data_IF_536648611413
#
_entry.id   IF_536648611413
#
_cell.length_a   1.000
_cell.length_b   1.000
_cell.length_c   1.000
_cell.angle_alpha   90.00
_cell.angle_beta   90.00
_cell.angle_gamma   90.00
#
_symmetry.space_group_name_H-M   'P 1'
#
loop_
_entity.id
_entity.type
_entity.pdbx_description
1 polymer ?
#
# COMPACT_ATOMS: atom_id res chain seq x y z
N UNK A 1 -12.32 -4.08 -52.40
CA UNK A 1 -12.20 -4.30 -51.23
C UNK A 1 -12.42 -3.28 -50.48
N UNK A 2 -13.35 -2.86 -50.27
CA UNK A 2 -13.63 -1.14 -49.27
C UNK A 2 -13.35 -1.56 -48.12
N UNK A 3 -12.04 -0.97 -48.00
CA UNK A 3 -11.45 -0.41 -46.37
C UNK A 3 -12.45 0.29 -45.67
N UNK A 4 -13.46 -0.32 -44.55
CA UNK A 4 -14.01 0.04 -43.50
C UNK A 4 -13.57 1.39 -42.79
N UNK A 5 -13.62 2.58 -42.59
CA UNK A 5 -12.77 3.39 -41.46
C UNK A 5 -12.99 2.92 -40.31
N UNK A 6 -12.27 2.64 -39.15
CA UNK A 6 -12.56 2.22 -38.05
C UNK A 6 -12.64 3.32 -37.09
N UNK A 7 -14.19 3.13 -36.93
CA UNK A 7 -15.23 4.12 -35.67
C UNK A 7 -14.21 4.88 -34.95
N UNK A 8 -13.69 5.80 -35.11
CA UNK A 8 -13.08 6.65 -34.11
C UNK A 8 -13.91 7.26 -33.06
N UNK A 9 -13.97 6.26 -31.78
CA UNK A 9 -15.29 6.82 -30.74
C UNK A 9 -14.61 7.91 -30.04
N UNK A 10 -15.71 9.27 -30.91
CA UNK A 10 -15.48 10.33 -29.92
C UNK A 10 -14.71 10.22 -28.49
N UNK A 11 -13.46 10.48 -28.02
CA UNK A 11 -12.86 10.72 -26.24
C UNK A 11 -14.01 11.44 -25.62
N UNK A 12 -14.21 10.52 -24.63
CA UNK A 12 -15.19 11.32 -23.68
C UNK A 12 -14.37 13.00 -22.83
N UNK A 13 -13.58 12.92 -23.30
CA UNK A 13 -12.82 14.38 -22.50
C UNK A 13 -11.33 13.98 -22.27
N UNK A 14 -10.79 14.66 -21.51
CA UNK A 14 -9.39 14.93 -21.50
C UNK A 14 -8.87 14.52 -19.87
N UNK A 15 -8.44 13.74 -19.40
CA UNK A 15 -8.24 13.67 -17.87
C UNK A 15 -6.58 13.45 -17.34
N UNK A 16 -6.46 14.72 -17.24
CA UNK A 16 -4.95 14.78 -15.70
C UNK A 16 -4.98 14.25 -14.83
N UNK A 17 -4.28 13.21 -14.62
CA UNK A 17 -3.96 13.02 -13.31
C UNK A 17 -2.28 12.93 -12.69
N UNK A 18 -2.43 13.21 -11.19
CA UNK A 18 -1.39 14.30 -10.79
C UNK A 18 -1.12 12.95 -10.03
N UNK A 19 0.26 12.53 -10.06
CA UNK A 19 0.92 11.26 -9.46
C UNK A 19 0.91 9.93 -9.98
N UNK A 20 2.15 9.62 -10.76
CA UNK A 20 1.81 8.18 -11.38
C UNK A 20 2.37 6.86 -10.57
N UNK A 21 2.28 7.32 -9.15
CA UNK A 21 2.04 6.20 -8.45
C UNK A 21 0.83 4.87 -8.50
N UNK A 22 0.78 4.05 -7.62
CA UNK A 22 -0.24 2.84 -8.15
C UNK A 22 -1.75 3.22 -8.09
N UNK A 23 -1.94 4.32 -7.95
CA UNK A 23 -3.34 4.66 -7.62
C UNK A 23 -3.47 5.69 -8.58
N UNK A 24 -2.81 6.35 -9.34
CA UNK A 24 -2.54 7.09 -10.65
C UNK A 24 -2.50 6.44 -11.65
N UNK A 25 -1.70 5.40 -12.11
CA UNK A 25 -1.84 4.19 -12.40
C UNK A 25 -3.55 3.33 -13.10
N UNK A 26 -3.52 2.61 -12.01
CA UNK A 26 -5.06 2.24 -11.96
C UNK A 26 -6.17 3.27 -12.08
N UNK A 27 -5.90 4.12 -12.05
CA UNK A 27 -6.74 5.21 -12.15
C UNK A 27 -6.95 5.21 -13.75
N UNK A 28 -5.40 5.88 -14.38
CA UNK A 28 -5.48 5.84 -15.69
C UNK A 28 -5.84 4.40 -16.66
N UNK A 29 -5.25 3.36 -16.08
CA UNK A 29 -6.14 1.79 -16.73
C UNK A 29 -7.81 2.54 -16.89
N UNK A 30 -8.52 2.53 -16.36
CA UNK A 30 -9.87 2.40 -16.00
C UNK A 30 -10.18 3.54 -16.87
N UNK A 31 -10.10 4.75 -16.43
CA UNK A 31 -10.20 5.51 -17.61
C UNK A 31 -9.64 5.69 -19.31
N UNK A 32 -8.72 5.06 -19.01
CA UNK A 32 -8.12 4.60 -20.60
C UNK A 32 -9.78 3.76 -21.11
N UNK A 33 -9.89 2.93 -20.61
CA UNK A 33 -11.26 1.79 -20.91
C UNK A 33 -12.22 2.27 -20.95
N UNK A 34 -12.54 3.30 -20.31
CA UNK A 34 -13.68 4.21 -20.66
C UNK A 34 -13.96 5.13 -21.56
N UNK A 35 -12.33 5.25 -22.54
CA UNK A 35 -12.63 5.99 -23.77
C UNK A 35 -12.46 7.31 -23.14
N UNK A 36 -11.64 8.14 -22.00
CA UNK A 36 -11.22 8.74 -21.61
C UNK A 36 -9.54 9.09 -22.71
N UNK A 37 -9.26 10.52 -22.71
CA UNK A 37 -7.63 10.38 -23.05
C UNK A 37 -6.95 11.03 -21.54
N UNK A 38 -5.62 10.12 -21.52
CA UNK A 38 -5.34 10.45 -20.19
C UNK A 38 -4.45 10.87 -20.11
N UNK A 39 -3.82 11.74 -19.50
CA UNK A 39 -2.21 12.36 -19.31
C UNK A 39 -2.48 12.28 -17.65
N UNK A 40 -0.79 11.84 -17.47
CA UNK A 40 -0.38 11.18 -15.76
C UNK A 40 0.96 12.16 -15.90
N UNK A 41 0.73 13.38 -14.75
CA UNK A 41 1.77 14.34 -14.54
C UNK A 41 2.51 13.56 -12.93
N UNK A 42 3.67 13.16 -13.18
CA UNK A 42 4.42 12.49 -12.49
C UNK A 42 5.92 13.32 -11.82
N UNK A 43 6.16 13.91 -10.58
CA UNK A 43 7.02 14.67 -9.74
C UNK A 43 8.88 14.14 -10.30
N UNK A 44 8.34 12.58 -9.90
CA UNK A 44 9.90 11.66 -9.76
C UNK A 44 9.86 10.69 -11.77
N UNK A 45 10.56 9.93 -11.57
CA UNK A 45 10.99 8.63 -12.54
C UNK A 45 10.00 7.30 -12.69
N UNK A 46 8.81 7.50 -11.93
CA UNK A 46 7.91 6.11 -11.47
C UNK A 46 8.51 5.20 -11.01
N UNK A 47 9.40 4.49 -10.63
CA UNK A 47 10.11 3.64 -10.62
C UNK A 47 10.73 3.57 -9.03
N UNK A 48 11.09 4.93 -8.74
CA UNK A 48 11.61 5.19 -7.05
C UNK A 48 10.81 5.65 -6.66
N UNK A 49 9.06 5.02 -6.11
CA UNK A 49 8.22 5.74 -5.14
C UNK A 49 7.88 4.86 -3.51
N UNK A 50 6.59 5.47 -3.26
CA UNK A 50 6.07 4.78 -1.96
C UNK A 50 5.22 3.33 -3.05
N UNK A 51 5.13 3.34 -4.00
CA UNK A 51 3.90 2.12 -4.81
C UNK A 51 5.34 1.01 -5.24
N UNK A 52 6.40 1.08 -5.62
CA UNK A 52 7.55 0.21 -5.87
C UNK A 52 7.49 -0.51 -4.58
N UNK A 53 8.04 0.39 -3.26
CA UNK A 53 9.06 0.16 -2.26
C UNK A 53 8.15 -0.61 -1.16
N UNK A 54 6.62 -0.77 -1.27
CA UNK A 54 5.37 -1.63 -0.59
C UNK A 54 5.85 -2.72 -0.01
N UNK A 55 4.95 -3.46 0.44
CA UNK A 55 5.72 -5.34 1.02
C UNK A 55 4.68 -6.18 -0.15
N UNK A 56 4.15 -5.06 -1.39
CA UNK A 56 3.25 -6.08 -2.25
C UNK A 56 1.59 -6.93 -1.85
N UNK A 57 1.66 -7.33 -0.63
CA UNK A 57 0.33 -7.64 0.24
C UNK A 57 -0.65 -6.93 -0.54
N UNK A 58 -1.56 -8.29 -0.65
CA UNK A 58 -3.21 -7.58 -0.97
C UNK A 58 -4.29 -8.19 0.00
N UNK A 59 -4.16 -7.21 0.94
CA UNK A 59 -4.93 -7.82 2.46
C UNK A 59 -6.45 -7.71 2.78
N UNK A 60 -7.07 -8.51 2.24
CA UNK A 60 -9.14 -8.38 2.58
C UNK A 60 -8.82 -8.44 4.46
N UNK A 61 -7.83 -9.08 4.67
CA UNK A 61 -7.65 -8.79 6.20
C UNK A 61 -7.61 -8.24 7.42
N UNK A 62 -6.55 -7.48 6.33
CA UNK A 62 -6.88 -5.46 7.43
C UNK A 62 -8.19 -4.99 7.52
N UNK A 63 -9.18 -5.42 8.07
CA UNK A 63 -10.54 -4.79 8.01
C UNK A 63 -10.60 -3.68 9.03
N UNK A 64 -9.82 -3.80 10.13
CA UNK A 64 -9.57 -2.88 11.70
C UNK A 64 -8.90 -2.14 11.17
N UNK A 65 -9.23 -0.56 11.02
CA UNK A 65 -8.93 0.65 11.26
C UNK A 65 -7.77 1.08 11.94
N UNK A 66 -6.34 1.50 11.52
CA UNK A 66 -5.52 1.88 12.49
C UNK A 66 -5.94 2.69 13.89
N UNK A 67 -6.54 3.45 13.55
CA UNK A 67 -7.43 4.16 14.93
C UNK A 67 -8.23 3.20 15.56
N UNK A 68 -7.93 2.61 16.49
CA UNK A 68 -8.27 1.58 17.33
C UNK A 68 -8.04 1.42 18.76
N UNK A 69 -8.96 0.86 19.66
CA UNK A 69 -8.89 1.16 21.20
C UNK A 69 -7.32 0.49 21.81
N UNK A 70 -6.60 1.04 22.54
CA UNK A 70 -5.06 0.53 22.49
C UNK A 70 -3.88 1.28 22.09
N UNK A 71 -4.21 1.57 20.70
CA UNK A 71 -3.01 1.97 19.70
C UNK A 71 -2.19 3.36 20.35
N UNK A 72 -3.02 4.27 20.85
CA UNK A 72 -2.75 5.91 21.20
C UNK A 72 -1.71 4.99 22.37
N UNK A 73 -1.77 4.28 23.52
CA UNK A 73 -1.03 4.01 24.60
C UNK A 73 0.07 2.99 24.07
N UNK A 74 -0.18 2.03 23.06
CA UNK A 74 0.78 1.54 22.26
C UNK A 74 1.74 2.47 21.82
N UNK A 75 1.07 3.75 20.93
CA UNK A 75 2.45 4.70 20.23
C UNK A 75 2.77 4.99 21.26
N UNK A 76 2.34 5.54 22.45
CA UNK A 76 3.40 6.84 23.57
C UNK A 76 4.73 5.74 23.99
N UNK A 77 4.29 4.61 24.24
CA UNK A 77 5.35 3.56 24.92
C UNK A 77 6.16 3.00 23.82
N UNK A 78 5.73 2.86 22.45
CA UNK A 78 6.47 3.05 21.32
C UNK A 78 7.94 4.07 20.80
N UNK A 79 7.36 5.34 21.64
CA UNK A 79 7.90 6.66 21.33
C UNK A 79 9.09 6.76 22.25
N UNK A 80 9.54 6.09 23.42
CA UNK A 80 10.46 5.98 23.79
C UNK A 80 11.38 4.90 23.25
N UNK A 81 10.83 3.94 22.27
CA UNK A 81 11.63 2.85 21.97
C UNK A 81 12.39 3.42 20.02
N UNK A 82 13.82 3.60 20.18
CA UNK A 82 14.50 3.82 19.23
C UNK A 82 14.32 2.86 17.78
N UNK A 83 14.24 1.62 18.28
CA UNK A 83 13.82 0.52 17.55
C UNK A 83 12.50 0.00 17.27
N UNK A 84 11.65 0.79 18.32
CA UNK A 84 9.98 0.04 17.79
C UNK A 84 9.55 0.69 16.36
N UNK A 85 8.56 -0.38 16.43
CA UNK A 85 8.10 -0.50 14.93
C UNK A 85 7.27 0.77 14.42
N UNK A 86 6.47 1.07 15.47
CA UNK A 86 5.92 2.03 15.49
C UNK A 86 6.39 3.65 16.10
N UNK A 87 6.54 4.91 14.93
CA UNK A 87 6.93 6.23 15.96
C UNK A 87 6.30 7.47 15.12
N UNK A 88 6.03 8.12 16.13
CA UNK A 88 5.48 9.56 16.17
C UNK A 88 6.41 10.36 16.49
N UNK A 89 7.44 11.21 15.35
CA UNK A 89 8.49 12.13 15.91
C UNK A 89 7.34 13.43 16.57
N UNK A 90 7.85 13.87 17.58
CA UNK A 90 7.05 15.27 18.52
C UNK A 90 7.07 16.31 18.00
N UNK A 91 6.65 17.21 16.54
CA UNK A 91 6.69 18.31 16.52
C UNK A 91 5.64 19.17 16.82
N UNK A 92 6.02 20.70 17.09
CA UNK A 92 4.97 21.41 17.14
C UNK A 92 4.42 22.07 15.79
N UNK A 93 3.65 21.14 15.31
CA UNK A 93 3.33 21.17 13.68
C UNK A 93 1.64 21.49 13.83
N UNK A 94 0.88 22.55 13.53
CA UNK A 94 -0.58 22.21 13.40
C UNK A 94 -1.35 21.54 13.07
N UNK A 95 -0.98 21.03 11.79
CA UNK A 95 -1.23 19.78 11.13
C UNK A 95 -1.43 18.37 11.76
N UNK A 96 0.09 18.09 12.55
CA UNK A 96 0.45 16.94 13.34
C UNK A 96 -0.72 17.21 14.36
N UNK A 97 -0.59 17.76 15.01
CA UNK A 97 -1.68 17.74 15.84
C UNK A 97 -3.55 18.40 15.84
N UNK A 98 -3.74 18.37 14.46
CA UNK A 98 -5.09 18.55 14.51
C UNK A 98 -5.52 16.68 13.46
N UNK A 99 -4.44 15.89 13.27
CA UNK A 99 -4.62 15.03 13.21
C UNK A 99 -4.74 14.08 14.24
N UNK A 100 -3.54 13.73 15.51
CA UNK A 100 -3.66 13.94 16.89
C UNK A 100 -4.61 13.47 17.40
N UNK A 101 -5.40 14.66 17.22
CA UNK A 101 -7.12 14.86 18.19
C UNK A 101 -7.93 14.21 16.75
N UNK A 102 -7.86 13.95 15.90
CA UNK A 102 -9.34 13.28 14.99
C UNK A 102 -8.57 12.16 14.93
N UNK A 103 -7.44 11.34 15.29
CA UNK A 103 -7.07 10.02 15.49
C UNK A 103 -7.67 9.14 16.93
N UNK A 104 -7.38 10.87 17.68
CA UNK A 104 -7.57 10.05 19.11
C UNK A 104 -9.45 9.90 19.32
N UNK A 105 -10.19 11.01 18.65
CA UNK A 105 -11.33 10.95 18.45
C UNK A 105 -12.22 9.91 18.06
N UNK A 106 -11.45 8.83 17.02
CA UNK A 106 -11.79 8.17 16.39
C UNK A 106 -11.31 6.32 16.78
N UNK A 107 -10.48 6.26 17.86
CA UNK A 107 -9.92 5.21 18.42
C UNK A 107 -10.29 4.62 19.39
N UNK A 108 -11.74 4.10 19.41
CA UNK A 108 -12.42 3.27 19.94
C UNK A 108 -13.58 2.06 19.26
N UNK A 109 -14.20 1.19 19.65
CA UNK A 109 -14.82 -0.08 19.23
C UNK A 109 -15.74 0.65 18.46
N UNK A 110 -16.79 1.95 18.82
CA UNK A 110 -17.93 1.78 17.68
C UNK A 110 -17.23 2.23 16.47
N UNK A 111 -15.96 2.95 16.43
CA UNK A 111 -15.56 3.43 15.09
C UNK A 111 -15.02 1.54 14.15
N UNK A 112 -14.26 1.20 14.97
CA UNK A 112 -13.64 -0.26 14.39
C UNK A 112 -15.38 -0.96 13.89
N UNK A 113 -16.16 -1.41 14.56
CA UNK A 113 -17.56 -1.72 14.74
C UNK A 113 -17.90 -1.72 12.86
N UNK A 114 -17.65 0.04 12.94
CA UNK A 114 -18.81 0.78 11.73
C UNK A 114 -17.71 0.62 10.91
N UNK A 115 -17.04 0.71 10.47
CA UNK A 115 -15.31 0.54 9.68
C UNK A 115 -15.27 -0.94 9.13
N UNK A 116 -14.87 -2.17 9.75
CA UNK A 116 -14.94 -3.15 9.13
C UNK A 116 -15.54 -3.72 8.69
N UNK A 117 -16.92 -3.57 8.50
CA UNK A 117 -17.31 -4.17 6.87
C UNK A 117 -16.66 -3.10 5.55
N UNK A 118 -16.91 -2.01 5.60
CA UNK A 118 -16.51 -1.33 4.98
C UNK A 118 -15.49 -1.46 4.05
N UNK A 119 -14.41 -1.47 5.07
CA UNK A 119 -12.70 -1.78 4.64
C UNK A 119 -12.75 -3.23 4.25
N UNK A 120 -13.24 -4.41 4.33
CA UNK A 120 -13.58 -5.28 3.91
C UNK A 120 -13.73 -5.42 2.46
N UNK A 121 -14.87 -4.71 2.12
CA UNK A 121 -15.74 -4.78 0.97
C UNK A 121 -15.03 -4.26 0.26
N UNK A 122 -14.31 -3.06 0.47
CA UNK A 122 -13.15 -1.92 -0.21
C UNK A 122 -12.21 -3.17 -0.68
N UNK A 123 -11.20 -4.16 0.65
CA UNK A 123 -10.32 -5.06 0.30
C UNK A 123 -10.41 -5.70 -0.74
N UNK A 124 -11.74 -6.50 -0.63
CA UNK A 124 -12.31 -7.78 -1.75
C UNK A 124 -12.71 -7.35 -2.66
N UNK A 125 -12.75 -5.87 -3.53
CA UNK A 125 -13.52 -5.30 -4.16
C UNK A 125 -11.72 -5.04 -5.15
N UNK A 126 -10.86 -4.66 -4.11
CA UNK A 126 -9.30 -4.29 -4.34
C UNK A 126 -8.76 -5.39 -4.98
N UNK A 127 -8.72 -6.91 -4.46
CA UNK A 127 -8.20 -7.77 -4.54
C UNK A 127 -8.92 -8.42 -5.83
N UNK A 128 -10.19 -8.52 -6.08
CA UNK A 128 -10.90 -8.92 -7.48
C UNK A 128 -10.43 -7.94 -8.71
N UNK A 129 -10.37 -6.48 -8.42
CA UNK A 129 -9.57 -6.45 -9.32
C UNK A 129 -8.42 -5.83 -9.95
N UNK A 130 -7.18 -6.62 -9.03
CA UNK A 130 -5.74 -7.34 -9.08
C UNK A 130 -6.37 -8.84 -10.21
N UNK A 131 -7.11 -9.55 -9.65
CA UNK A 131 -7.42 -10.76 -9.94
C UNK A 131 -7.93 -10.12 -11.61
N UNK A 132 -8.77 -9.16 -11.95
CA UNK A 132 -9.16 -8.83 -13.47
C UNK A 132 -8.05 -8.57 -14.45
N UNK A 133 -7.11 -7.40 -13.46
CA UNK A 133 -5.73 -7.12 -14.10
C UNK A 133 -4.68 -8.13 -15.02
N UNK A 134 -4.69 -9.11 -13.64
CA UNK A 134 -3.47 -10.61 -13.94
C UNK A 134 -4.10 -11.66 -14.78
N UNK A 135 -5.73 -10.89 -14.63
CA UNK A 135 -6.67 -11.98 -16.12
C UNK A 135 -6.21 -11.46 -17.93
N UNK A 136 -5.37 -10.49 -17.67
CA UNK A 136 -5.20 -9.52 -19.14
C UNK A 136 -3.65 -10.49 -19.65
N UNK A 137 -3.83 -10.74 -21.09
CA UNK A 137 -2.54 -11.35 -21.01
C UNK A 137 -1.25 -10.30 -21.22
N UNK A 138 -1.33 -8.93 -21.66
CA UNK A 138 -0.46 -8.40 -21.49
C UNK A 138 0.12 -7.51 -19.74
N UNK A 139 -0.45 -8.15 -19.23
CA UNK A 139 -0.24 -8.20 -17.45
C UNK A 139 0.30 -9.51 -16.75
N UNK A 140 1.71 -9.15 -16.47
CA UNK A 140 2.07 -10.85 -15.75
C UNK A 140 3.14 -10.21 -14.69
N UNK A 141 2.77 -9.32 -13.38
CA UNK A 141 3.23 -8.48 -12.57
C UNK A 141 3.68 -9.72 -11.17
N UNK A 142 3.52 -11.43 -11.35
CA UNK A 142 3.37 -12.19 -10.00
C UNK A 142 2.97 -12.27 -8.85
N UNK A 143 1.25 -11.78 -9.43
CA UNK A 143 0.20 -12.20 -8.36
C UNK A 143 0.16 -13.56 -8.00
N UNK A 144 0.10 -13.70 -6.91
CA UNK A 144 0.01 -15.00 -6.29
C UNK A 144 -0.73 -15.16 -5.33
N UNK A 145 -2.25 -16.33 -4.96
CA UNK A 145 -3.51 -16.34 -4.01
C UNK A 145 -3.05 -17.22 -2.82
N UNK A 146 -1.37 -17.07 -2.19
CA UNK A 146 -1.15 -18.21 -1.32
C UNK A 146 -1.66 -17.48 0.29
N UNK A 147 -2.43 -16.48 0.28
CA UNK A 147 -2.71 -16.30 1.92
C UNK A 147 -1.50 -15.59 2.19
N UNK A 148 -1.65 -14.91 3.56
CA UNK A 148 -0.87 -14.57 4.69
C UNK A 148 -0.81 -15.34 5.85
N UNK A 149 0.60 -15.97 6.32
CA UNK A 149 0.56 -16.21 7.41
C UNK A 149 1.10 -14.84 8.51
N UNK A 150 -0.43 -14.98 9.58
CA UNK A 150 0.27 -13.75 10.95
C UNK A 150 1.05 -14.65 11.92
N UNK A 151 2.39 -14.95 11.79
CA UNK A 151 3.12 -15.77 12.89
C UNK A 151 3.34 -14.72 14.15
N UNK A 152 3.00 -15.56 14.95
CA UNK A 152 3.35 -15.27 16.74
C UNK A 152 4.25 -16.10 17.10
N UNK A 153 4.52 -15.69 18.37
CA UNK A 153 5.89 -16.11 19.51
C UNK A 153 5.67 -16.27 20.87
N UNK A 154 4.34 -15.15 21.10
CA UNK A 154 3.61 -15.10 22.56
C UNK A 154 2.32 -15.35 22.72
N UNK A 155 1.76 -16.18 23.48
CA UNK A 155 0.44 -16.15 24.17
C UNK A 155 -0.23 -15.47 23.80
N UNK A 156 -0.27 -14.43 24.23
CA UNK A 156 -0.80 -13.16 24.24
C UNK A 156 -1.20 -12.65 23.03
N UNK A 157 -0.51 -12.40 21.84
CA UNK A 157 -0.73 -12.16 20.68
C UNK A 157 -1.14 -13.21 19.89
N UNK A 158 -0.86 -14.44 20.15
CA UNK A 158 -1.55 -15.63 19.45
C UNK A 158 -3.47 -15.62 19.65
N UNK A 159 -3.46 -15.31 21.03
CA UNK A 159 -4.87 -15.09 21.94
C UNK A 159 -5.57 -13.79 20.94
N UNK A 160 -4.89 -12.65 20.52
CA UNK A 160 -5.06 -11.60 20.02
C UNK A 160 -5.71 -11.72 19.08
N UNK A 161 -4.85 -12.25 17.86
CA UNK A 161 -4.77 -12.85 16.69
C UNK A 161 -5.88 -13.51 16.44
N UNK A 162 -5.96 -14.74 17.12
CA UNK A 162 -7.14 -15.46 16.98
C UNK A 162 -8.48 -15.26 16.74
N UNK A 163 -8.81 -14.34 18.07
CA UNK A 163 -9.72 -13.36 18.20
C UNK A 163 -10.35 -12.40 16.76
N UNK A 164 -9.15 -11.93 16.32
CA UNK A 164 -9.32 -11.14 15.39
C UNK A 164 -9.69 -12.21 14.09
N UNK A 165 -9.07 -13.40 14.26
CA UNK A 165 -9.76 -14.26 12.93
C UNK A 165 -11.51 -15.09 12.86
N UNK A 166 -11.68 -14.46 14.25
CA UNK A 166 -13.15 -15.02 14.55
C UNK A 166 -14.23 -14.09 14.08
N UNK A 167 -13.24 -13.08 14.31
CA UNK A 167 -14.30 -11.10 13.43
C UNK A 167 -14.17 -11.68 11.92
N UNK A 168 -12.95 -11.61 11.71
CA UNK A 168 -12.71 -12.46 10.24
C UNK A 168 -13.81 -13.18 9.55
N UNK A 169 -14.02 -14.47 10.00
CA UNK A 169 -14.94 -15.14 9.75
C UNK A 169 -16.17 -15.17 9.77
N UNK A 170 -16.59 -14.30 10.71
CA UNK A 170 -18.16 -13.71 11.41
C UNK A 170 -18.17 -12.64 9.64
N UNK A 171 -17.39 -12.12 9.04
CA UNK A 171 -17.12 -11.05 8.26
C UNK A 171 -17.30 -11.70 6.80
N UNK A 172 -17.00 -12.96 7.03
CA UNK A 172 -17.10 -14.10 5.50
C UNK A 172 -15.47 -14.37 4.84
N UNK A 173 -14.60 -13.78 5.66
CA UNK A 173 -13.15 -14.05 5.36
C UNK A 173 -12.75 -15.99 5.81
N UNK A 174 -12.10 -16.22 4.36
CA UNK A 174 -11.34 -17.33 4.76
C UNK A 174 -10.37 -17.37 5.64
N UNK A 175 -10.29 -17.61 6.98
CA UNK A 175 -9.05 -17.35 7.61
C UNK A 175 -9.23 -19.02 8.51
N UNK A 176 -8.22 -19.55 9.24
CA UNK A 176 -8.16 -20.55 9.88
C UNK A 176 -6.48 -20.50 10.75
N UNK A 177 -6.67 -20.51 12.29
CA UNK A 177 -5.59 -20.56 13.02
C UNK A 177 -4.78 -21.96 12.92
N UNK A 178 -3.20 -22.02 13.12
CA UNK A 178 -2.62 -23.37 12.89
C UNK A 178 -1.77 -23.22 14.12
N UNK A 179 -1.87 -24.43 14.63
CA UNK A 179 -0.77 -24.59 15.73
C UNK A 179 0.96 -24.71 14.66
N UNK A 180 2.38 -24.37 15.61
CA UNK A 180 3.39 -24.82 15.40
C UNK A 180 3.84 -25.43 14.14
N UNK A 181 3.29 -26.84 14.08
CA UNK A 181 3.79 -27.77 12.92
C UNK A 181 2.75 -27.39 11.96
N UNK A 182 2.09 -27.12 12.03
CA UNK A 182 0.55 -26.87 10.84
C UNK A 182 1.47 -25.60 10.40
N UNK A 183 1.87 -24.87 10.82
CA UNK A 183 2.59 -23.34 10.32
C UNK A 183 4.15 -24.15 9.41
N UNK A 184 4.11 -25.06 10.35
CA UNK A 184 5.82 -25.22 9.59
C UNK A 184 5.45 -26.12 8.78
N UNK A 185 4.63 -26.80 8.06
CA UNK A 185 4.53 -27.87 7.19
C UNK A 185 3.90 -26.78 6.14
N UNK A 186 3.74 -25.34 6.20
CA UNK A 186 3.21 -24.86 5.14
C UNK A 186 4.67 -23.93 4.46
N UNK A 187 5.65 -24.01 5.54
CA UNK A 187 6.83 -24.21 4.88
C UNK A 187 8.01 -24.62 5.43
N UNK A 188 8.04 -25.96 4.29
CA UNK A 188 9.16 -26.68 4.52
C UNK A 188 10.09 -26.41 4.14
N UNK A 189 10.65 -26.02 3.81
CA UNK A 189 12.11 -25.47 3.05
C UNK A 189 13.17 -24.46 3.89
N UNK A 190 12.16 -23.82 5.15
CA UNK A 190 13.30 -23.06 6.26
C UNK A 190 12.10 -23.82 7.64
N UNK A 191 13.49 -22.97 8.67
CA UNK A 191 12.81 -23.79 10.21
C UNK A 191 11.85 -22.15 10.32
N UNK A 192 11.05 -22.82 11.24
CA UNK A 192 10.27 -21.33 11.63
C UNK A 192 10.52 -21.52 13.41
N UNK A 193 10.73 -20.45 14.31
CA UNK A 193 10.40 -20.53 15.70
C UNK A 193 9.18 -19.52 16.15
N UNK A 194 8.20 -20.15 15.93
CA UNK A 194 6.74 -19.55 16.30
C UNK A 194 6.07 -20.56 17.22
N UNK A 195 4.99 -19.97 17.97
CA UNK A 195 3.99 -20.46 18.26
C UNK A 195 2.69 -21.17 17.33
N UNK A 196 2.78 -20.32 16.58
CA UNK A 196 1.84 -20.98 15.60
C UNK A 196 1.69 -19.90 14.36
N UNK A 197 -0.16 -19.73 13.79
CA UNK A 197 0.00 -18.68 13.24
C UNK A 197 -1.79 -18.48 12.92
N UNK A 198 -2.02 -17.44 12.24
CA UNK A 198 -3.26 -17.58 11.56
C UNK A 198 -2.94 -17.35 10.18
N UNK A 199 -3.67 -18.26 9.47
CA UNK A 199 -3.29 -18.31 7.75
C UNK A 199 -4.88 -17.42 7.12
N UNK A 200 -4.47 -16.12 6.56
CA UNK A 200 -5.43 -15.68 5.67
C UNK A 200 -5.50 -16.30 4.75
N UNK A 201 -6.31 -16.72 3.77
CA UNK A 201 -6.54 -17.59 2.77
C UNK A 201 -7.10 -16.73 1.77
N UNK A 202 -7.60 -15.70 2.51
CA UNK A 202 -8.50 -14.64 1.46
C UNK A 202 -7.29 -13.67 0.71
N UNK A 203 -5.99 -13.46 1.28
CA UNK A 203 -4.98 -12.49 1.14
C UNK A 203 -4.37 -12.75 0.09
N UNK A 204 -3.38 -11.82 -0.79
CA UNK A 204 -2.53 -12.46 -2.14
C UNK A 204 -1.76 -11.67 -1.56
N UNK A 205 -0.55 -11.66 -2.71
CA UNK A 205 0.15 -10.70 -2.98
C UNK A 205 1.08 -10.59 -4.32
N UNK A 206 2.16 -9.77 -4.83
CA UNK A 206 2.00 -9.82 -5.88
C UNK A 206 3.33 -8.94 -6.15
N UNK A 207 4.36 -8.49 -7.20
CA UNK A 207 5.67 -8.14 -7.17
C UNK A 207 5.49 -6.59 -7.63
N UNK A 208 5.48 -5.56 -6.61
CA UNK A 208 4.76 -4.20 -7.16
C UNK A 208 5.49 -3.69 -7.85
N UNK A 209 6.81 -3.38 -8.57
CA UNK A 209 7.76 -3.42 -9.42
C UNK A 209 7.30 -3.33 -10.72
N UNK A 210 7.34 -4.93 -10.83
CA UNK A 210 6.88 -5.27 -11.86
C UNK A 210 5.21 -5.13 -12.54
N UNK A 211 4.09 -4.58 -11.76
CA UNK A 211 2.87 -4.07 -11.56
C UNK A 211 3.16 -2.84 -12.52
N UNK A 212 4.12 -1.89 -11.71
CA UNK A 212 4.62 -0.66 -12.22
C UNK A 212 4.80 -0.53 -13.60
N UNK A 213 5.53 -0.91 -13.70
CA UNK A 213 6.69 -1.01 -15.22
C UNK A 213 5.26 -1.51 -16.20
N UNK A 214 4.65 -2.34 -16.10
CA UNK A 214 3.62 -3.17 -16.83
C UNK A 214 2.69 -2.28 -16.93
N UNK A 215 2.11 -1.99 -16.29
CA UNK A 215 0.90 -0.66 -16.09
C UNK A 215 1.36 0.70 -17.49
N UNK A 216 2.82 0.69 -16.70
CA UNK A 216 3.46 2.30 -17.61
C UNK A 216 3.22 1.73 -18.73
N UNK A 217 3.74 0.43 -19.49
CA UNK A 217 3.80 0.32 -20.50
C UNK A 217 2.87 -0.18 -21.65
N UNK A 218 2.07 -0.67 -20.66
CA UNK A 218 0.08 -0.93 -21.26
C UNK A 218 -0.58 0.68 -21.33
N UNK A 219 -0.27 1.61 -20.65
CA UNK A 219 -0.63 2.63 -20.41
C UNK A 219 0.10 3.50 -21.82
N UNK A 220 0.95 3.27 -22.19
CA UNK A 220 1.67 4.12 -22.95
C UNK A 220 1.20 3.46 -24.60
N UNK A 221 0.97 2.26 -24.99
CA UNK A 221 0.94 1.76 -25.71
C UNK A 221 -0.83 1.89 -26.24
N UNK A 222 -1.34 2.04 -25.61
CA UNK A 222 -2.77 2.84 -25.51
C UNK A 222 -3.15 3.42 -25.42
N UNK A 223 -1.71 4.58 -25.75
CA UNK A 223 -1.86 6.48 -26.01
C UNK A 223 -2.17 7.02 -24.90
N UNK A 224 -1.72 6.78 -23.66
CA UNK A 224 -1.69 7.53 -22.64
C UNK A 224 -0.77 8.44 -22.58
N UNK A 225 -0.67 9.68 -22.20
CA UNK A 225 0.68 10.49 -22.16
C UNK A 225 1.44 10.58 -20.68
N UNK A 226 2.36 10.00 -20.76
CA UNK A 226 3.06 10.36 -18.85
C UNK A 226 4.23 11.25 -19.15
N UNK A 227 4.34 12.24 -18.38
CA UNK A 227 5.28 13.31 -18.09
C UNK A 227 5.89 12.91 -16.94
N UNK A 228 7.31 12.66 -16.82
CA UNK A 228 7.94 12.22 -15.77
C UNK A 228 8.84 13.78 -14.97
N UNK A 229 9.26 13.69 -13.75
CA UNK A 229 10.41 14.61 -13.22
C UNK A 229 9.05 15.89 -13.92
N UNK A 230 7.75 16.37 -13.61
CA UNK A 230 6.65 17.30 -14.36
C UNK A 230 6.23 17.07 -12.90
N UNK A 231 6.70 18.19 -11.91
CA UNK A 231 5.91 18.77 -11.00
C UNK A 231 4.47 19.84 -11.14
N UNK A 232 3.52 19.97 -10.39
CA UNK A 232 2.69 20.90 -10.36
C UNK A 232 2.45 21.69 -9.84
N UNK A 233 3.01 22.86 -10.11
CA UNK A 233 3.04 24.55 -9.55
C UNK A 233 1.77 24.40 -9.21
N UNK A 234 0.38 24.61 -9.44
CA UNK A 234 -0.34 25.23 -9.37
C UNK A 234 -1.72 24.73 -10.67
N UNK A 235 -2.66 25.59 -10.27
CA UNK A 235 -3.98 25.30 -11.18
C UNK A 235 -4.57 26.81 -11.70
N UNK A 236 -4.66 26.85 -12.71
CA UNK A 236 -5.84 27.66 -13.23
C UNK A 236 -7.41 27.28 -13.14
N UNK A 237 -8.02 28.25 -12.18
CA UNK A 237 -9.45 27.81 -12.29
C UNK A 237 -9.89 29.14 -13.02
N UNK A 238 -11.55 28.52 -14.00
CA UNK A 238 -12.60 29.60 -14.36
C UNK A 238 -13.80 29.07 -13.73
N UNK A 239 -14.32 30.25 -13.52
CA UNK A 239 -16.07 29.91 -13.01
C UNK A 239 -16.09 29.03 -11.90
N UNK A 240 -14.98 28.57 -10.90
CA UNK A 240 -15.14 27.80 -9.62
C UNK A 240 -15.12 26.59 -10.39
N UNK A 241 -14.08 26.19 -11.73
CA UNK A 241 -13.53 24.38 -11.94
C UNK A 241 -12.12 24.87 -12.65
N UNK A 242 -11.41 24.06 -12.34
CA UNK A 242 -9.98 23.74 -12.91
C UNK A 242 -10.13 23.46 -14.42
N UNK A 243 -9.66 24.58 -14.81
CA UNK A 243 -9.02 24.37 -16.71
C UNK A 243 -7.71 23.96 -16.77
N UNK A 244 -7.03 24.51 -15.96
CA UNK A 244 -5.78 23.63 -16.95
C UNK A 244 -4.51 23.71 -15.48
N UNK A 245 -3.56 22.57 -15.47
CA UNK A 245 -2.97 22.24 -14.49
C UNK A 245 -1.15 23.31 -15.03
N UNK A 246 -0.68 23.44 -13.81
CA UNK A 246 0.56 24.44 -14.36
C UNK A 246 1.53 23.87 -13.74
N UNK A 247 2.78 23.66 -15.00
CA UNK A 247 4.16 22.79 -14.09
C UNK A 247 5.32 23.73 -14.24
N UNK A 248 6.30 23.25 -13.80
CA UNK A 248 7.28 23.97 -14.20
C UNK A 248 7.78 24.27 -15.40
N UNK A 249 7.47 23.17 -16.80
CA UNK A 249 7.49 22.99 -18.00
C UNK A 249 6.75 23.53 -18.84
N UNK A 250 5.06 22.93 -18.81
CA UNK A 250 4.51 23.60 -19.49
C UNK A 250 3.50 23.77 -18.73
N UNK A 251 1.53 24.15 -19.67
CA UNK A 251 0.11 24.24 -18.64
C UNK A 251 -0.42 22.90 -19.60
N UNK A 252 -1.15 22.04 -18.81
CA UNK A 252 -1.88 21.10 -19.34
C UNK A 252 -3.24 21.54 -18.99
N UNK A 253 -4.19 21.34 -20.02
CA UNK A 253 -5.70 21.33 -20.31
C UNK A 253 -6.39 20.35 -19.90
N UNK A 254 -6.89 20.25 -19.28
CA UNK A 254 -7.90 19.24 -18.54
C UNK A 254 -9.64 19.48 -17.92
N UNK A 255 -10.16 18.24 -18.38
CA UNK A 255 -11.95 18.69 -18.72
C UNK A 255 -11.91 17.77 -16.75
N UNK A 256 -11.16 16.93 -16.28
CA UNK A 256 -10.99 16.60 -15.23
C UNK A 256 -9.90 16.14 -14.73
N UNK A 257 -9.77 15.97 -13.04
CA UNK A 257 -8.59 16.70 -12.65
C UNK A 257 -8.77 15.62 -11.38
N UNK A 258 -7.71 14.19 -11.40
CA UNK A 258 -7.55 13.67 -10.49
C UNK A 258 -6.24 13.34 -9.98
N UNK A 259 -6.37 13.87 -8.87
CA UNK A 259 -5.07 14.00 -7.45
C UNK A 259 -4.65 12.71 -6.76
N UNK A 260 -3.50 12.30 -7.23
CA UNK A 260 -3.44 10.85 -6.54
C UNK A 260 -1.76 11.01 -6.13
N UNK A 261 -1.58 12.31 -5.51
CA UNK A 261 -0.31 12.67 -4.85
C UNK A 261 0.14 12.00 -4.08
N UNK A 262 -0.73 10.79 -3.34
CA UNK A 262 -0.05 9.69 -1.97
C UNK A 262 0.04 11.02 -0.88
N UNK A 263 1.12 10.91 -0.11
CA UNK A 263 1.85 11.66 0.58
C UNK A 263 1.88 12.54 0.52
N UNK A 264 2.07 13.39 -0.53
CA UNK A 264 1.81 15.10 -1.10
C UNK A 264 0.59 15.33 -1.59
N UNK A 265 -0.51 15.05 -1.49
CA UNK A 265 -1.72 14.97 -1.67
C UNK A 265 -2.28 16.15 -0.82
N UNK A 266 -1.89 16.23 0.05
CA UNK A 266 -2.45 17.54 0.96
C UNK A 266 -1.41 19.03 0.45
N UNK A 267 -0.37 18.69 0.01
CA UNK A 267 0.45 19.91 -0.57
C UNK A 267 -0.29 20.05 -2.13
N UNK A 268 -0.47 19.39 -2.80
CA UNK A 268 -1.03 20.03 -3.86
C UNK A 268 -2.67 20.26 -4.02
N UNK A 269 -3.47 19.05 -2.78
CA UNK A 269 -5.09 20.15 -2.69
C UNK A 269 -5.10 21.54 -2.65
N UNK A 270 -4.24 21.56 -1.24
CA UNK A 270 -3.84 23.27 -0.88
C UNK A 270 -3.90 24.46 -1.92
N UNK A 271 -2.90 23.75 -2.99
CA UNK A 271 -2.97 24.41 -4.01
C UNK A 271 -4.25 24.64 -4.96
N UNK A 272 -5.16 23.78 -4.65
CA UNK A 272 -6.37 23.78 -5.57
C UNK A 272 -7.34 24.44 -4.30
N UNK A 273 -6.86 25.15 -3.13
CA UNK A 273 -7.71 25.43 -2.42
C UNK A 273 -8.47 24.53 -1.54
N UNK A 274 -8.45 23.28 -1.78
CA UNK A 274 -8.90 22.01 -0.78
C UNK A 274 -7.87 21.96 0.43
N UNK A 275 -8.50 21.71 1.84
CA UNK A 275 -7.73 21.06 2.85
C UNK A 275 -8.25 19.47 2.99
N UNK A 276 -7.29 18.53 3.04
CA UNK A 276 -7.27 17.03 2.64
C UNK A 276 -5.85 16.20 4.28
N UNK A 277 -6.89 16.02 5.02
CA UNK A 277 -6.20 15.76 6.36
C UNK A 277 -5.14 14.51 6.54
N UNK A 278 -4.70 14.48 5.74
CA UNK A 278 -3.46 13.33 5.12
C UNK A 278 -2.39 13.47 6.23
N UNK A 279 -1.75 11.89 6.95
CA UNK A 279 -0.41 12.28 7.63
C UNK A 279 0.38 11.39 6.77
N UNK A 280 2.05 11.74 6.46
CA UNK A 280 2.23 10.60 5.69
C UNK A 280 3.06 9.62 6.59
N UNK A 281 2.70 8.43 6.28
CA UNK A 281 3.76 7.47 7.19
C UNK A 281 4.98 6.82 6.38
N UNK A 282 6.21 6.83 6.89
CA UNK A 282 7.64 6.68 6.87
C UNK A 282 7.62 5.36 6.56
N UNK A 283 7.65 4.16 6.19
CA UNK A 283 7.88 2.87 6.28
C UNK A 283 9.82 2.29 5.92
N UNK A 284 10.18 1.25 6.33
CA UNK A 284 11.67 0.83 5.31
C UNK A 284 11.10 -0.51 5.11
N UNK A 285 12.15 -0.58 3.67
CA UNK A 285 11.85 -1.88 2.86
C UNK A 285 13.30 -2.00 2.34
N UNK A 286 13.56 -3.70 2.34
CA UNK A 286 14.82 -4.01 1.59
C UNK A 286 14.74 -5.32 0.74
N UNK A 287 14.85 -5.65 -0.05
CA UNK A 287 15.47 -6.95 -0.74
C UNK A 287 16.75 -7.76 -0.27
N UNK A 288 16.37 -9.20 -0.14
CA UNK A 288 17.35 -10.25 0.27
C UNK A 288 17.23 -11.27 -1.05
N UNK A 289 18.19 -12.02 -1.46
CA UNK A 289 18.26 -13.05 -1.88
C UNK A 289 18.50 -14.25 -0.87
N UNK A 290 16.76 -15.00 -0.60
CA UNK A 290 17.20 -16.16 0.49
C UNK A 290 18.03 -17.06 0.49
N UNK A 291 18.52 -17.13 2.06
CA UNK A 291 19.46 -18.67 1.76
C UNK A 291 18.85 -20.28 1.62
N UNK A 292 17.43 -19.58 2.35
CA UNK A 292 16.49 -20.83 2.09
C UNK A 292 14.76 -20.44 1.76
N UNK A 293 14.01 -21.29 0.75
CA UNK A 293 13.23 -20.57 0.23
C UNK A 293 12.09 -19.99 1.26
N UNK A 294 11.58 -18.81 1.39
CA UNK A 294 10.46 -18.69 1.92
C UNK A 294 8.85 -18.91 0.76
N UNK A 295 7.93 -19.53 1.20
CA UNK A 295 7.08 -19.51 0.35
C UNK A 295 5.68 -18.31 0.67
N UNK A 296 5.30 -18.26 2.12
CA UNK A 296 4.26 -17.58 2.31
C UNK A 296 4.44 -16.27 2.37
N UNK A 297 4.33 -15.57 2.22
CA UNK A 297 4.31 -13.70 2.77
C UNK A 297 3.67 -14.27 4.28
N UNK A 298 4.39 -13.42 5.32
CA UNK A 298 4.14 -13.34 6.43
C UNK A 298 4.25 -11.99 7.25
N UNK A 299 3.62 -11.96 8.25
CA UNK A 299 3.73 -11.08 9.08
C UNK A 299 4.09 -11.18 10.29
N UNK A 300 5.48 -10.98 11.27
CA UNK A 300 5.50 -11.05 12.47
C UNK A 300 5.10 -10.26 13.29
N UNK A 301 4.42 -10.82 14.13
CA UNK A 301 3.25 -9.90 14.75
C UNK A 301 4.00 -8.97 15.45
N UNK A 302 5.18 -10.06 16.70
CA UNK A 302 5.73 -8.63 17.68
C UNK A 302 6.12 -7.97 17.40
N UNK A 303 7.17 -8.31 16.14
CA UNK A 303 8.19 -7.27 15.32
C UNK A 303 7.53 -6.92 14.25
N UNK A 304 6.46 -5.96 13.89
CA UNK A 304 5.59 -5.71 13.10
C UNK A 304 6.38 -5.65 11.68
N UNK A 305 7.00 -6.56 11.38
CA UNK A 305 7.63 -6.95 9.98
C UNK A 305 6.67 -7.66 9.26
N UNK A 306 6.62 -6.97 7.91
CA UNK A 306 6.42 -8.02 6.73
C UNK A 306 7.03 -8.67 6.01
N UNK A 307 7.20 -9.98 5.47
CA UNK A 307 7.73 -10.95 4.59
C UNK A 307 7.12 -11.17 3.65
N UNK A 308 7.60 -11.28 2.30
CA UNK A 308 7.46 -11.40 1.07
C UNK A 308 7.92 -11.61 0.23
N UNK A 309 7.75 -13.07 -0.57
CA UNK A 309 8.66 -13.71 -1.90
C UNK A 309 7.90 -13.07 -2.82
N UNK A 310 9.22 -12.98 -3.40
CA UNK A 310 9.05 -12.01 -4.81
C UNK A 310 9.93 -12.42 -5.77
N UNK A 311 9.81 -13.04 -6.95
CA UNK A 311 10.74 -13.19 -8.22
C UNK A 311 11.81 -13.88 -7.52
N UNK A 312 11.98 -15.06 -6.80
CA UNK A 312 13.14 -15.57 -6.18
C UNK A 312 14.10 -14.76 -4.76
N UNK A 313 13.61 -13.54 -4.58
CA UNK A 313 13.97 -12.91 -3.49
C UNK A 313 13.01 -12.53 -2.59
N UNK A 314 13.13 -12.00 -1.37
CA UNK A 314 12.42 -11.86 0.09
C UNK A 314 12.25 -9.93 0.10
N UNK A 315 11.17 -9.96 0.21
CA UNK A 315 11.20 -8.29 0.84
C UNK A 315 10.50 -8.27 2.43
N UNK A 316 11.57 -7.94 3.46
CA UNK A 316 11.24 -7.28 4.69
C UNK A 316 11.12 -6.13 4.25
N UNK A 317 9.77 -5.42 5.15
CA UNK A 317 9.36 -4.41 5.08
C UNK A 317 8.95 -4.19 6.32
N UNK A 318 9.14 -3.17 7.31
CA UNK A 318 8.40 -2.50 8.88
C UNK A 318 8.72 -1.27 8.56
N UNK A 319 8.37 -1.05 9.91
CA UNK A 319 8.10 0.30 10.69
C UNK A 319 7.55 1.67 10.01
N UNK A 320 6.58 2.23 10.78
CA UNK A 320 5.52 3.35 10.69
C UNK A 320 6.51 4.52 11.65
N UNK A 321 6.87 5.05 10.67
CA UNK A 321 7.42 6.48 10.99
C UNK A 321 6.55 7.87 10.73
N UNK A 322 5.56 8.22 11.68
CA UNK A 322 4.64 9.52 11.32
C UNK A 322 6.15 10.95 11.91
N UNK A 323 6.44 11.37 10.80
CA UNK A 323 7.08 12.89 11.00
C UNK A 323 6.83 13.69 9.50
N UNK A 324 7.47 14.63 9.57
CA UNK A 324 7.43 15.57 8.40
C UNK A 324 7.92 14.93 7.28
N UNK A 325 7.93 15.15 5.95
CA UNK A 325 8.64 14.40 5.11
C UNK A 325 9.89 15.03 4.42
N UNK A 326 10.48 13.47 4.41
CA UNK A 326 12.00 13.56 4.55
C UNK A 326 12.37 12.14 4.07
N UNK A 327 13.51 12.33 2.81
CA UNK A 327 14.00 11.01 2.31
C UNK A 327 15.27 10.43 3.14
N UNK A 328 15.56 10.70 4.41
CA UNK A 328 16.51 10.44 5.57
C UNK A 328 16.24 8.75 6.24
N UNK A 329 17.17 7.81 5.63
CA UNK A 329 16.75 6.54 6.41
C UNK A 329 17.33 6.55 7.56
N UNK A 330 16.41 5.92 8.50
CA UNK A 330 16.88 5.71 10.30
C UNK A 330 17.54 4.21 10.62
N UNK A 331 18.45 4.20 10.28
CA UNK A 331 19.47 2.83 10.36
C UNK A 331 18.95 2.53 11.72
N UNK A 332 18.84 2.63 12.94
CA UNK A 332 18.28 1.96 13.79
C UNK A 332 17.02 1.34 13.70
N UNK A 333 16.09 1.69 12.76
CA UNK A 333 15.03 0.76 12.86
C UNK A 333 15.42 0.09 11.70
N UNK A 334 15.90 0.22 10.24
CA UNK A 334 16.09 -0.91 9.57
C UNK A 334 16.59 -1.76 10.29
N UNK A 335 17.66 -1.65 10.89
CA UNK A 335 18.52 -2.94 12.08
C UNK A 335 17.65 -3.56 13.05
N UNK A 336 16.30 -3.00 13.43
CA UNK A 336 15.22 -3.32 14.12
C UNK A 336 14.36 -4.60 13.42
N UNK A 337 14.49 -4.02 11.91
CA UNK A 337 13.69 -5.28 10.74
C UNK A 337 14.86 -6.35 11.08
N UNK A 338 15.86 -5.57 10.67
CA UNK A 338 16.94 -6.95 10.45
C UNK A 338 17.16 -7.95 11.54
N UNK A 339 17.26 -7.35 12.69
CA UNK A 339 17.48 -7.94 13.95
C UNK A 339 16.62 -8.91 14.42
N UNK A 340 15.01 -8.94 13.83
CA UNK A 340 13.66 -9.42 14.39
C UNK A 340 13.72 -10.90 13.20
N UNK A 341 14.01 -10.43 12.43
CA UNK A 341 14.22 -11.87 10.91
C UNK A 341 14.59 -13.30 11.66
N UNK A 342 16.03 -13.23 12.45
CA UNK A 342 16.31 -14.89 12.69
C UNK A 342 15.95 -15.38 14.08
N UNK A 343 15.05 -14.07 14.55
CA UNK A 343 13.72 -14.44 15.88
C UNK A 343 12.91 -15.48 15.18
N UNK A 344 12.55 -15.39 13.72
CA UNK A 344 11.15 -16.09 13.57
C UNK A 344 11.62 -17.05 12.41
N UNK A 345 13.01 -16.61 11.69
CA UNK A 345 13.17 -17.58 10.87
C UNK A 345 14.70 -17.61 11.07
N UNK A 346 15.01 -18.78 11.59
CA UNK A 346 16.36 -18.77 12.71
C UNK A 346 17.58 -19.27 11.41
N UNK A 347 17.19 -20.21 10.37
CA UNK A 347 18.51 -19.99 9.20
C UNK A 347 18.54 -18.51 8.22
N UNK A 348 17.96 -17.63 8.29
CA UNK A 348 17.78 -15.95 8.12
C UNK A 348 19.03 -15.30 8.47
N UNK A 349 20.18 -15.37 8.07
CA UNK A 349 20.73 -14.03 8.04
C UNK A 349 20.85 -13.09 7.33
N UNK A 350 20.60 -11.71 7.39
CA UNK A 350 20.46 -10.75 6.74
C UNK A 350 21.14 -9.40 7.03
#
# INVERSE_FOLDING_TARGET
MTDKPVNQSSSKGNVTIIGGGIIGLCSAYYLQKEGFKVTILEQGDLFNNCSSGNAGMIVPSHFVPLAAPGMISKGIKWMFDSKSPFYVKPALNSSLISWGLKFWKYANDKHVDASAQPLRDLHLLSKQLYDDLAAQPELNFGLEKKGILMLYKTKPTGEEEIHLAKKAQQLGLDVEPLNAKQTQDLEPHTALDVLGSVHYRCDAHLYPNDLVKQLVSYLKQNGAVIETNCIVTGFKTENGKITSLTTEKASYNADLVVMTGGAWLPEIAKKAGLSIPVMPGKGYSFMVEPEKKIIHPSLLLEARVAVTPMNGQVRFGGTMEIAPMNNKVNMNRVEGIVNSIPQYYPEHQV
#
